data_IF_975584824398
#
_entry.id   IF_975584824398
#
_cell.length_a   1.000
_cell.length_b   1.000
_cell.length_c   1.000
_cell.angle_alpha   90.00
_cell.angle_beta   90.00
_cell.angle_gamma   90.00
#
_symmetry.space_group_name_H-M   'P 1'
#
loop_
_entity.id
_entity.type
_entity.pdbx_description
1 polymer ?
#
# COMPACT_ATOMS: atom_id res chain seq x y z
N UNK A 1 -0.13 1.66 -16.58
CA UNK A 1 0.43 1.34 -15.34
C UNK A 1 1.74 2.08 -15.00
N UNK A 2 1.06 3.16 -14.92
CA UNK A 2 2.38 4.23 -14.29
C UNK A 2 2.67 4.15 -12.73
N UNK A 3 1.97 3.11 -11.93
CA UNK A 3 2.46 3.18 -10.65
C UNK A 3 1.00 2.25 -9.78
N UNK A 4 0.94 2.82 -8.11
CA UNK A 4 0.43 1.85 -7.64
C UNK A 4 -0.26 3.10 -6.71
N UNK A 5 -1.87 3.12 -6.03
CA UNK A 5 -2.19 3.99 -5.52
C UNK A 5 -2.34 3.18 -4.47
N UNK A 6 -1.77 2.40 -3.28
CA UNK A 6 -1.62 1.83 -1.80
C UNK A 6 -2.57 2.37 -0.58
N UNK A 7 -3.80 1.11 -0.33
CA UNK A 7 -4.31 2.17 0.94
C UNK A 7 -4.59 0.83 2.08
N UNK A 8 -3.69 0.96 3.06
CA UNK A 8 -3.47 0.23 4.28
C UNK A 8 -4.65 0.77 5.41
N UNK A 9 -5.77 -0.41 5.57
CA UNK A 9 -6.68 -0.01 6.47
C UNK A 9 -7.16 -1.45 7.49
N UNK A 10 -7.56 -0.85 8.48
CA UNK A 10 -8.15 -1.91 9.45
C UNK A 10 -9.02 -2.56 9.70
N UNK A 11 -9.67 -2.15 8.44
CA UNK A 11 -10.86 -3.15 8.11
C UNK A 11 -11.12 -4.54 7.69
N UNK A 12 -12.24 -5.49 7.61
CA UNK A 12 -12.15 -6.33 6.97
C UNK A 12 -12.58 -5.68 5.39
N UNK A 13 -12.29 -6.86 3.96
CA UNK A 13 -12.42 -6.35 2.85
C UNK A 13 -14.09 -6.64 2.71
N UNK A 14 -14.85 -7.22 3.50
CA UNK A 14 -16.06 -7.20 3.60
C UNK A 14 -16.99 -5.72 4.13
N UNK A 15 -15.84 -5.21 5.31
CA UNK A 15 -16.44 -4.25 5.80
C UNK A 15 -15.70 -2.88 5.15
N UNK A 16 -14.75 -2.97 4.59
CA UNK A 16 -14.69 -1.57 3.71
C UNK A 16 -15.77 -1.53 2.51
N UNK A 17 -15.83 -2.94 1.62
CA UNK A 17 -16.39 -2.82 0.70
C UNK A 17 -18.35 -2.31 1.19
N UNK A 18 -18.83 -2.48 2.22
CA UNK A 18 -20.25 -2.48 2.53
C UNK A 18 -20.25 -0.73 3.22
N UNK A 19 -18.36 0.34 3.69
CA UNK A 19 -18.60 1.18 4.71
C UNK A 19 -18.92 2.60 3.77
N UNK A 20 -19.43 3.29 3.62
CA UNK A 20 -19.48 5.00 2.61
C UNK A 20 -17.64 5.37 3.13
N UNK A 21 -17.76 6.30 2.06
CA UNK A 21 -16.42 6.70 2.16
C UNK A 21 -15.80 7.54 2.97
N UNK A 22 -16.80 8.38 4.40
CA UNK A 22 -16.29 9.02 5.64
C UNK A 22 -15.85 7.78 6.52
N UNK A 23 -16.51 6.91 6.40
CA UNK A 23 -16.80 5.00 7.61
C UNK A 23 -14.96 4.97 6.75
N UNK A 24 -14.91 4.70 5.54
CA UNK A 24 -13.40 3.99 5.13
C UNK A 24 -12.60 4.90 5.35
N UNK A 25 -12.41 6.66 5.10
CA UNK A 25 -11.19 6.95 5.88
C UNK A 25 -10.91 7.42 6.95
N UNK A 26 -12.12 6.96 7.70
CA UNK A 26 -11.83 6.66 9.42
C UNK A 26 -10.50 5.07 9.42
N UNK A 27 -11.08 4.17 8.71
CA UNK A 27 -10.21 3.16 9.08
C UNK A 27 -8.89 2.80 8.57
N UNK A 28 -8.12 4.15 7.47
CA UNK A 28 -7.45 4.15 6.66
C UNK A 28 -5.91 4.04 7.56
N UNK A 29 -4.91 3.39 7.99
CA UNK A 29 -3.81 3.78 8.26
C UNK A 29 -2.93 4.60 7.75
N UNK A 30 -2.62 4.33 6.43
CA UNK A 30 -1.65 4.82 5.48
C UNK A 30 -2.23 4.66 3.95
N UNK A 31 -2.12 5.44 3.38
CA UNK A 31 -2.23 5.48 1.72
C UNK A 31 -1.39 6.34 1.27
N UNK A 32 -1.03 6.36 0.18
CA UNK A 32 0.56 6.59 -1.23
C UNK A 32 0.31 6.09 -2.06
N UNK A 33 0.88 7.20 -3.39
CA UNK A 33 1.04 6.51 -4.58
C UNK A 33 2.77 6.10 -5.08
N UNK A 34 3.13 5.20 -5.59
CA UNK A 34 4.36 4.79 -5.81
C UNK A 34 4.33 4.17 -7.00
N UNK A 35 5.84 4.00 -7.67
CA UNK A 35 6.22 3.16 -8.41
C UNK A 35 5.88 1.69 -8.97
N UNK A 36 5.68 1.35 -10.23
CA UNK A 36 5.49 -0.04 -10.76
C UNK A 36 6.19 -1.09 -9.67
N UNK A 37 6.92 -0.50 -8.84
CA UNK A 37 7.64 -1.59 -7.94
C UNK A 37 7.19 -1.78 -6.75
N UNK A 38 6.90 -0.27 -6.20
CA UNK A 38 6.27 -0.22 -5.02
C UNK A 38 5.42 -1.10 -4.27
N UNK A 39 4.91 -2.11 -4.97
CA UNK A 39 4.23 -3.60 -4.42
C UNK A 39 5.16 -4.54 -4.40
N UNK A 40 6.01 -4.94 -4.67
CA UNK A 40 7.34 -5.62 -4.52
C UNK A 40 7.18 -6.27 -2.97
N UNK A 41 7.30 -5.28 -2.02
CA UNK A 41 6.94 -5.36 -0.25
C UNK A 41 6.02 -6.54 -0.06
N UNK A 42 4.93 -6.60 -0.71
CA UNK A 42 3.89 -7.59 -0.50
C UNK A 42 3.65 -8.55 -1.05
N UNK A 43 4.54 -9.05 -2.24
CA UNK A 43 4.84 -10.24 -2.98
C UNK A 43 6.09 -10.58 -1.86
N UNK A 44 7.45 -10.26 -1.51
CA UNK A 44 7.73 -10.79 -0.42
C UNK A 44 6.87 -11.16 1.11
N UNK A 45 6.25 -10.52 1.04
CA UNK A 45 5.35 -11.27 2.34
C UNK A 45 4.47 -12.00 2.07
N UNK A 46 3.98 -12.45 1.07
CA UNK A 46 3.28 -13.14 0.60
C UNK A 46 3.91 -14.85 0.59
N UNK A 47 5.47 -14.52 -0.39
CA UNK A 47 6.00 -15.50 -0.93
C UNK A 47 6.68 -16.11 1.06
N UNK A 48 7.02 -15.04 1.92
CA UNK A 48 7.23 -15.69 3.56
C UNK A 48 6.16 -15.86 4.33
N UNK A 49 4.65 -16.32 3.78
CA UNK A 49 3.75 -17.02 4.34
C UNK A 49 3.19 -16.03 5.49
N UNK A 50 3.19 -14.44 5.40
CA UNK A 50 2.91 -13.48 6.25
C UNK A 50 1.79 -12.45 5.54
N UNK A 51 1.58 -12.76 4.25
CA UNK A 51 0.50 -11.98 3.91
C UNK A 51 -0.26 -13.01 2.71
N UNK A 52 -1.40 -12.86 2.64
CA UNK A 52 -2.38 -13.95 1.72
C UNK A 52 -3.22 -12.98 0.80
N UNK A 53 -2.57 -13.01 -0.63
CA UNK A 53 -3.57 -12.37 -2.26
C UNK A 53 -4.99 -12.70 -2.33
N UNK A 54 -5.82 -12.19 -2.09
CA UNK A 54 -7.22 -12.49 -2.21
C UNK A 54 -7.95 -12.46 -3.63
N UNK A 55 -7.49 -11.46 -4.34
CA UNK A 55 -8.08 -10.96 -5.41
C UNK A 55 -6.82 -11.08 -6.26
N UNK A 56 -7.21 -11.79 -7.94
CA UNK A 56 -5.98 -11.05 -8.46
C UNK A 56 -6.26 -11.29 -10.04
N UNK A 57 -7.51 -10.96 -10.84
CA UNK A 57 -8.24 -10.73 -11.62
C UNK A 57 -8.94 -9.31 -12.00
N UNK A 58 -8.19 -8.20 -11.90
CA UNK A 58 -8.46 -7.10 -11.39
C UNK A 58 -8.17 -6.40 -10.79
N UNK A 59 -8.29 -4.73 -10.29
CA UNK A 59 -7.82 -4.25 -9.75
C UNK A 59 -9.32 -3.70 -8.63
N UNK A 60 -9.07 -3.67 -7.66
CA UNK A 60 -7.57 -3.91 -6.51
C UNK A 60 -7.18 -4.88 -6.28
N UNK A 61 -6.12 -5.52 -6.41
CA UNK A 61 -4.60 -6.30 -5.58
C UNK A 61 -5.34 -6.15 -4.65
N UNK A 62 -5.86 -7.16 -3.90
CA UNK A 62 -5.99 -7.10 -2.06
C UNK A 62 -5.40 -8.16 -1.76
N UNK A 63 -5.01 -7.63 -0.65
CA UNK A 63 -4.06 -8.58 0.50
C UNK A 63 -4.45 -8.35 1.81
N UNK A 64 -4.45 -9.49 2.94
CA UNK A 64 -4.61 -9.75 3.81
C UNK A 64 -2.87 -9.51 4.71
N UNK A 65 -3.11 -9.02 5.45
CA UNK A 65 -1.54 -9.14 6.39
C UNK A 65 -1.58 -8.69 7.96
N UNK A 66 -0.62 -8.83 8.87
CA UNK A 66 -0.94 -8.94 10.04
C UNK A 66 -0.43 -7.67 10.40
N UNK A 67 -0.90 -6.59 10.96
CA UNK A 67 -0.01 -5.00 11.44
C UNK A 67 1.38 -4.98 12.06
N UNK A 68 1.51 -6.00 12.54
CA UNK A 68 3.17 -6.54 13.23
C UNK A 68 3.86 -7.02 12.21
N UNK A 69 3.65 -7.34 10.91
CA UNK A 69 4.24 -7.54 10.03
C UNK A 69 4.28 -6.74 9.01
N UNK A 70 3.52 -5.72 8.93
CA UNK A 70 2.88 -4.41 7.69
C UNK A 70 3.65 -3.02 8.33
N UNK A 71 3.18 -2.60 9.88
CA UNK A 71 3.65 -1.69 10.55
C UNK A 71 5.24 -1.21 10.76
N UNK A 72 5.70 -1.94 10.89
CA UNK A 72 7.29 -1.58 10.80
C UNK A 72 7.94 -1.31 9.57
N UNK A 73 7.39 -1.89 8.40
CA UNK A 73 7.56 -1.08 7.02
C UNK A 73 6.67 0.45 6.52
N UNK A 74 6.01 0.21 7.31
CA UNK A 74 5.68 2.20 7.01
C UNK A 74 6.29 2.72 7.99
N UNK A 75 6.65 2.40 9.12
CA UNK A 75 7.88 3.20 9.69
C UNK A 75 9.22 3.40 9.39
N UNK A 76 9.55 2.62 8.59
CA UNK A 76 10.75 2.68 7.75
C UNK A 76 11.74 1.99 8.62
N UNK A 77 11.38 1.06 9.66
CA UNK A 77 12.05 0.00 10.56
C UNK A 77 13.17 -1.24 9.73
N UNK A 78 12.42 -1.12 8.36
CA UNK A 78 13.17 -2.44 7.64
C UNK A 78 13.33 -2.31 6.44
N UNK A 79 14.17 -1.93 5.99
CA UNK A 79 15.19 -1.87 4.69
C UNK A 79 14.46 -0.72 3.74
N UNK A 80 15.32 0.41 3.17
CA UNK A 80 15.51 1.22 2.27
C UNK A 80 14.42 0.80 0.97
N UNK A 81 13.67 1.40 0.75
CA UNK A 81 12.90 1.43 -0.25
C UNK A 81 14.12 1.48 -1.15
N UNK A 82 13.91 0.42 -2.23
CA UNK A 82 15.16 -0.17 -2.99
C UNK A 82 15.87 1.13 -3.82
N UNK A 83 17.12 1.47 -3.20
CA UNK A 83 17.60 2.98 -3.85
C UNK A 83 18.32 2.33 -5.01
N UNK A 84 18.10 0.76 -5.64
CA UNK A 84 18.46 0.82 -6.64
C UNK A 84 16.90 0.24 -7.39
N UNK A 85 16.95 0.25 -8.69
CA UNK A 85 15.69 -0.26 -9.27
C UNK A 85 15.39 0.65 -10.72
N UNK A 86 14.14 0.11 -11.13
CA UNK A 86 13.48 0.75 -12.06
C UNK A 86 13.30 2.53 -12.07
N UNK A 87 13.68 3.18 -12.68
CA UNK A 87 12.76 4.67 -13.16
C UNK A 87 11.88 4.64 -13.52
N UNK A 88 10.46 5.51 -13.81
CA UNK A 88 9.49 5.70 -14.39
C UNK A 88 9.39 6.60 -14.86
N UNK A 89 9.64 6.88 -16.36
CA UNK A 89 9.78 8.26 -17.14
C UNK A 89 8.45 8.29 -17.72
N UNK A 90 7.50 8.94 -17.55
CA UNK A 90 6.27 9.89 -18.41
C UNK A 90 6.06 10.96 -18.76
N UNK A 91 5.08 11.41 -19.64
CA UNK A 91 4.55 12.80 -19.60
C UNK A 91 2.72 12.42 -19.09
N UNK A 92 2.19 13.07 -18.08
CA UNK A 92 1.22 13.78 -18.12
C UNK A 92 0.80 15.08 -17.99
N UNK A 93 -0.31 15.44 -18.73
CA UNK A 93 -0.94 16.44 -19.47
C UNK A 93 0.06 17.38 -20.03
N UNK A 94 0.73 16.71 -20.44
CA UNK A 94 2.07 17.36 -21.19
C UNK A 94 3.32 18.20 -20.61
N UNK A 95 3.19 17.62 -19.43
CA UNK A 95 4.31 17.77 -18.58
C UNK A 95 5.55 16.34 -18.05
N UNK A 96 6.68 16.56 -18.76
CA UNK A 96 7.25 15.33 -18.37
C UNK A 96 7.80 15.08 -16.60
N UNK A 97 7.71 13.78 -16.65
CA UNK A 97 8.33 13.73 -15.33
C UNK A 97 9.63 12.37 -14.65
N UNK A 98 9.78 11.95 -13.82
CA UNK A 98 11.19 11.38 -13.34
C UNK A 98 10.45 10.74 -12.06
N UNK A 99 10.52 9.56 -11.74
CA UNK A 99 9.80 8.63 -10.49
C UNK A 99 11.01 7.48 -10.18
N UNK A 100 12.03 8.09 -9.01
CA UNK A 100 12.87 7.16 -9.40
C UNK A 100 12.59 6.14 -8.18
N UNK A 101 13.35 4.95 -8.10
CA UNK A 101 13.20 3.92 -7.30
C UNK A 101 12.85 4.05 -6.05
N UNK A 102 11.60 2.96 -5.17
CA UNK A 102 10.96 3.44 -4.08
C UNK A 102 10.35 4.89 -3.99
N UNK A 103 10.26 6.14 -4.98
CA UNK A 103 9.50 6.65 -4.75
C UNK A 103 7.90 6.61 -3.83
N UNK A 104 7.77 7.48 -3.81
CA UNK A 104 6.03 7.67 -2.82
C UNK A 104 5.69 8.95 -2.96
N UNK A 105 4.80 9.08 -3.10
CA UNK A 105 3.80 10.49 -3.18
C UNK A 105 2.80 10.37 -2.22
N UNK A 106 1.98 11.65 -2.37
CA UNK A 106 0.98 11.91 -2.00
C UNK A 106 0.87 11.03 -0.41
N UNK A 107 1.69 11.10 0.52
CA UNK A 107 1.65 9.91 1.28
C UNK A 107 0.57 10.42 2.87
N UNK A 108 -0.27 9.77 3.00
CA UNK A 108 -0.78 10.15 4.08
C UNK A 108 -0.79 9.04 5.33
N UNK A 109 -0.73 9.58 6.54
CA UNK A 109 -0.11 8.65 7.46
C UNK A 109 -1.54 8.64 9.11
N UNK A 110 -2.11 7.96 9.36
CA UNK A 110 -2.60 8.11 10.70
C UNK A 110 -1.75 8.05 11.51
N UNK A 111 -0.87 8.81 12.11
CA UNK A 111 0.18 8.29 13.36
C UNK A 111 -0.50 7.16 14.71
N UNK A 112 -2.21 8.42 14.62
CA UNK A 112 -2.95 7.86 15.92
C UNK A 112 -3.28 6.24 15.80
N UNK A 113 -3.96 5.97 14.58
CA UNK A 113 -4.01 4.83 14.49
C UNK A 113 -3.01 3.23 14.16
N UNK A 114 -1.99 4.36 13.76
CA UNK A 114 -0.93 3.53 13.24
C UNK A 114 -0.42 3.04 15.22
N UNK A 115 -0.16 3.93 15.76
CA UNK A 115 0.47 3.74 16.95
C UNK A 115 -0.68 2.50 18.02
N UNK A 116 -2.17 2.92 17.97
CA UNK A 116 -2.81 2.38 18.46
C UNK A 116 -3.10 0.99 18.38
N UNK A 117 -2.61 0.17 16.91
CA UNK A 117 -3.25 -0.75 16.03
C UNK A 117 -2.49 -1.36 16.74
N UNK A 118 -3.12 -3.10 17.33
CA UNK A 118 -2.32 -4.14 17.73
C UNK A 118 -2.01 -4.72 16.84
N UNK A 119 -0.59 -5.31 17.09
CA UNK A 119 0.23 -6.31 16.22
C UNK A 119 -0.41 -7.19 15.61
N UNK A 120 -1.03 -8.21 16.15
CA UNK A 120 -2.34 -8.88 15.88
C UNK A 120 -3.60 -8.82 15.09
N UNK A 121 -3.49 -7.52 15.04
CA UNK A 121 -4.61 -7.23 13.65
C UNK A 121 -4.33 -7.02 12.53
N UNK A 122 -5.44 -8.11 11.71
CA UNK A 122 -5.68 -8.12 10.24
C UNK A 122 -5.80 -6.86 9.40
N UNK A 123 -5.14 -6.09 8.71
CA UNK A 123 -4.76 -5.65 8.00
C UNK A 123 -5.26 -5.96 6.32
N UNK A 124 -6.60 -4.94 5.62
CA UNK A 124 -6.60 -5.18 4.60
C UNK A 124 -5.30 -4.37 3.67
N UNK A 125 -4.67 -4.44 2.95
CA UNK A 125 -4.34 -4.16 2.06
C UNK A 125 -4.67 -3.59 0.33
N UNK A 126 -5.27 -2.65 -0.36
CA UNK A 126 -5.70 -2.46 -1.67
C UNK A 126 -4.51 -2.02 -1.97
N UNK A 127 -4.40 -2.16 -3.70
CA UNK A 127 -2.95 -1.98 -4.15
C UNK A 127 -3.99 -1.83 -5.94
N UNK A 128 -4.66 -0.25 -6.05
CA UNK A 128 -5.23 0.10 -7.63
C UNK A 128 -3.70 0.33 -8.64
N UNK A 129 -4.25 0.06 -9.69
CA UNK A 129 -3.38 0.88 -10.72
C UNK A 129 -3.40 2.24 -11.08
N UNK A 130 -2.74 2.64 -10.87
CA UNK A 130 -2.46 3.87 -11.73
C UNK A 130 -1.99 4.11 -13.28
N UNK A 131 -3.19 4.06 -14.24
CA UNK A 131 -3.04 3.94 -15.54
C UNK A 131 -3.99 4.52 -16.55
#
# INVERSE_FOLDING_TARGET
>A
MIGWWIVVSMQTPEERDLTDLEGRKRAILAQWETGVEGVRWLDDLTDAGKATRLSGGGYPNRYLALAGDVLPLLQGETTSLPREGVWVFGIDEGEEYALPPGWRGKVEMNADLIRTCPASHLLTIDCWDQS
#
